data_IF_788952077020
#
_entry.id   IF_788952077020
#
_cell.length_a   1.000
_cell.length_b   1.000
_cell.length_c   1.000
_cell.angle_alpha   90.00
_cell.angle_beta   90.00
_cell.angle_gamma   90.00
#
_symmetry.space_group_name_H-M   'P 1'
#
loop_
_entity.id
_entity.type
_entity.pdbx_description
1 polymer ?
#
# COMPACT_ATOMS: atom_id res chain seq x y z
N UNK A 1 -17.38 -6.31 16.66
CA UNK A 1 -16.63 -5.80 15.61
C UNK A 1 -15.58 -6.41 16.46
N UNK A 2 -14.69 -7.32 15.23
CA UNK A 2 -14.03 -8.27 15.66
C UNK A 2 -12.71 -7.51 16.06
N UNK A 3 -11.82 -7.21 17.24
CA UNK A 3 -10.82 -8.04 17.92
C UNK A 3 -9.38 -6.85 17.22
N UNK A 4 -9.42 -6.04 16.42
CA UNK A 4 -8.13 -5.48 15.77
C UNK A 4 -7.69 -4.12 16.90
N UNK A 5 -6.54 -4.33 17.80
CA UNK A 5 -5.86 -3.24 18.19
C UNK A 5 -5.37 -2.49 16.97
N UNK A 6 -5.38 -1.15 16.89
CA UNK A 6 -4.35 -0.18 16.28
C UNK A 6 -4.09 1.24 17.20
N UNK A 7 -3.22 1.89 16.26
CA UNK A 7 -2.59 2.83 17.10
C UNK A 7 -3.56 4.17 17.19
N UNK A 8 -2.97 4.90 17.85
CA UNK A 8 -3.93 6.35 17.94
C UNK A 8 -4.71 6.94 16.66
N UNK A 9 -5.65 7.15 16.56
CA UNK A 9 -6.34 7.93 15.58
C UNK A 9 -6.68 6.97 14.25
N UNK A 10 -6.37 5.33 14.43
CA UNK A 10 -6.10 4.53 13.49
C UNK A 10 -7.55 3.74 13.34
N UNK A 11 -8.65 3.66 12.53
CA UNK A 11 -9.24 2.76 12.82
C UNK A 11 -10.23 2.41 11.35
N UNK A 12 -11.29 1.77 11.19
CA UNK A 12 -11.74 1.48 9.65
C UNK A 12 -13.00 2.46 9.21
N UNK A 13 -12.75 3.10 8.25
CA UNK A 13 -13.60 4.04 7.50
C UNK A 13 -14.55 3.58 6.95
N UNK A 14 -15.92 4.23 7.14
CA UNK A 14 -17.15 4.32 6.83
C UNK A 14 -17.73 4.30 5.29
N UNK A 15 -18.27 3.99 4.85
CA UNK A 15 -18.43 4.36 3.43
C UNK A 15 -19.09 5.40 3.09
N UNK A 16 -19.20 6.13 3.72
CA UNK A 16 -19.56 7.58 3.66
C UNK A 16 -18.01 8.41 4.10
N UNK A 17 -17.19 8.16 4.79
CA UNK A 17 -16.03 8.48 4.82
C UNK A 17 -15.27 8.05 3.46
N UNK A 18 -15.37 6.97 3.02
CA UNK A 18 -14.64 6.91 1.86
C UNK A 18 -15.24 7.46 0.80
N UNK A 19 -16.64 7.70 0.68
CA UNK A 19 -17.25 8.60 -0.50
C UNK A 19 -16.87 10.26 -0.47
N UNK A 20 -17.05 10.62 0.56
CA UNK A 20 -16.21 11.85 1.17
C UNK A 20 -14.93 12.11 0.66
N UNK A 21 -14.27 11.27 0.93
CA UNK A 21 -12.73 11.18 0.64
C UNK A 21 -12.40 10.83 -1.40
N UNK A 22 -13.07 9.86 -1.51
CA UNK A 22 -12.79 9.89 -3.46
C UNK A 22 -13.53 11.20 -4.00
N UNK A 23 -14.81 11.29 -3.59
CA UNK A 23 -15.26 13.01 -4.29
C UNK A 23 -14.45 14.05 -4.23
N UNK A 24 -14.07 14.17 -2.49
CA UNK A 24 -13.46 15.67 -2.52
C UNK A 24 -11.42 15.45 -2.43
N UNK A 25 -11.12 14.24 -2.04
CA UNK A 25 -9.37 14.71 -1.60
C UNK A 25 -8.76 13.81 -2.34
N UNK A 26 -9.48 12.50 -3.01
CA UNK A 26 -8.23 11.63 -4.00
C UNK A 26 -7.67 12.50 -5.15
N UNK A 27 -6.36 12.56 -4.51
CA UNK A 27 -5.24 12.97 -5.74
C UNK A 27 -5.53 12.59 -6.73
N UNK A 28 -6.01 12.87 -8.03
CA UNK A 28 -5.55 12.10 -9.12
C UNK A 28 -4.55 12.70 -9.99
N UNK A 29 -4.38 13.90 -9.90
CA UNK A 29 -2.80 14.38 -10.26
C UNK A 29 -1.66 13.94 -10.14
N UNK A 30 -1.66 13.60 -8.69
CA UNK A 30 -0.38 12.66 -7.47
C UNK A 30 -0.46 11.30 -8.22
N UNK A 31 -1.54 10.47 -8.55
CA UNK A 31 -2.04 9.15 -9.15
C UNK A 31 -1.40 9.60 -10.62
N UNK A 32 -1.58 9.85 -11.83
CA UNK A 32 -1.29 10.62 -12.70
C UNK A 32 0.66 10.82 -12.73
N UNK A 33 1.00 11.61 -12.08
CA UNK A 33 2.36 11.83 -11.87
C UNK A 33 3.20 10.45 -11.20
N UNK A 34 2.46 9.94 -10.59
CA UNK A 34 3.09 8.33 -9.62
C UNK A 34 3.66 7.55 -11.22
N UNK A 35 2.37 7.60 -11.96
CA UNK A 35 2.31 6.68 -13.12
C UNK A 35 2.80 7.27 -14.80
N UNK A 36 3.56 8.37 -14.33
CA UNK A 36 3.71 9.49 -15.51
C UNK A 36 4.92 8.84 -16.51
N UNK A 37 5.59 8.08 -16.08
CA UNK A 37 6.77 7.24 -16.72
C UNK A 37 6.39 5.73 -16.83
N UNK A 38 5.34 5.71 -16.63
CA UNK A 38 4.61 3.66 -17.02
C UNK A 38 4.72 3.69 -18.76
N UNK A 39 5.72 2.96 -19.34
CA UNK A 39 5.34 2.85 -20.13
C UNK A 39 4.35 2.24 -21.26
N UNK A 40 3.01 1.75 -20.52
CA UNK A 40 2.28 0.92 -21.19
C UNK A 40 0.72 0.95 -20.60
N UNK A 41 0.34 0.21 -20.62
CA UNK A 41 -1.35 0.14 -19.96
C UNK A 41 -0.93 -0.20 -18.71
N UNK A 42 -1.92 0.39 -17.59
CA UNK A 42 -2.07 -0.02 -16.23
C UNK A 42 -3.23 -0.71 -15.31
N UNK A 43 -3.23 -2.06 -15.00
CA UNK A 43 -4.48 -2.59 -14.40
C UNK A 43 -4.62 -2.04 -12.66
N UNK A 44 -5.65 -1.42 -12.24
CA UNK A 44 -5.92 -1.17 -11.68
C UNK A 44 -6.59 -2.67 -10.58
N UNK A 45 -7.17 -2.50 -9.19
CA UNK A 45 -7.83 -3.16 -8.96
C UNK A 45 -8.40 -2.46 -7.35
N UNK A 46 -9.80 -3.32 -6.66
CA UNK A 46 -10.06 -2.88 -5.64
C UNK A 46 -10.80 -4.39 -5.00
N UNK A 47 -10.06 -3.96 -3.91
CA UNK A 47 -10.74 -4.97 -2.58
C UNK A 47 -11.56 -3.86 -1.92
N UNK A 48 -13.22 -4.62 -1.28
CA UNK A 48 -14.25 -3.85 -1.33
C UNK A 48 -14.08 -3.65 0.06
N UNK A 49 -14.32 -4.90 0.79
CA UNK A 49 -14.55 -5.10 2.13
C UNK A 49 -13.77 -6.44 2.89
N UNK A 50 -12.58 -6.88 2.65
CA UNK A 50 -12.31 -8.61 2.95
C UNK A 50 -11.76 -8.06 4.02
N UNK A 51 -11.60 -7.41 5.10
CA UNK A 51 -10.82 -7.18 6.27
C UNK A 51 -12.28 -6.23 6.94
N UNK A 52 -12.07 -5.20 6.66
CA UNK A 52 -13.27 -4.71 7.11
C UNK A 52 -14.83 -4.95 7.71
N UNK A 53 -15.29 -5.77 6.90
CA UNK A 53 -16.60 -6.33 6.56
C UNK A 53 -17.51 -4.90 5.87
N UNK A 54 -16.76 -3.98 6.22
CA UNK A 54 -17.92 -2.74 5.56
C UNK A 54 -17.46 -2.66 4.37
N UNK A 55 -19.46 -2.38 3.34
CA UNK A 55 -18.69 -2.50 1.95
C UNK A 55 -20.68 -2.42 1.45
N UNK A 56 -20.84 -1.53 0.48
CA UNK A 56 -22.34 -1.54 -0.15
C UNK A 56 -22.62 -2.89 -0.01
N UNK A 57 -24.23 -3.20 0.89
CA UNK A 57 -25.05 -4.37 0.55
C UNK A 57 -24.89 -5.15 -0.96
N UNK A 58 -25.00 -4.83 -1.86
CA UNK A 58 -24.89 -4.94 -3.14
C UNK A 58 -23.70 -5.87 -3.98
N UNK A 59 -22.79 -5.78 -2.90
CA UNK A 59 -21.21 -6.14 -3.23
C UNK A 59 -21.01 -6.87 -1.92
N UNK A 60 -21.69 -7.50 -1.47
CA UNK A 60 -21.39 -8.93 -0.17
C UNK A 60 -20.92 -10.01 -0.83
N UNK A 61 -21.07 -10.42 -2.03
CA UNK A 61 -20.62 -11.58 -2.70
C UNK A 61 -19.50 -11.61 -3.00
N UNK A 62 -18.85 -10.38 -3.35
CA UNK A 62 -17.43 -9.70 -4.04
C UNK A 62 -16.76 -9.04 -3.03
N UNK A 63 -17.49 -8.78 -1.34
CA UNK A 63 -16.64 -8.09 -0.38
C UNK A 63 -15.14 -8.76 -0.34
N UNK A 64 -14.58 -9.83 -0.63
CA UNK A 64 -13.67 -10.11 -0.59
C UNK A 64 -13.04 -10.69 -1.75
N UNK A 65 -13.32 -10.28 -2.93
CA UNK A 65 -12.63 -10.70 -4.20
C UNK A 65 -11.96 -9.23 -4.33
N UNK A 66 -11.13 -9.87 -5.19
CA UNK A 66 -10.12 -8.80 -5.83
C UNK A 66 -11.02 -8.33 -7.32
N UNK A 67 -11.19 -7.19 -7.57
CA UNK A 67 -12.09 -6.58 -9.26
C UNK A 67 -10.85 -6.19 -9.41
N UNK A 68 -10.56 -6.23 -10.99
CA UNK A 68 -9.57 -5.44 -11.16
C UNK A 68 -10.56 -4.41 -12.63
N UNK A 69 -10.02 -3.48 -12.78
CA UNK A 69 -10.37 -2.68 -13.37
C UNK A 69 -9.13 -2.05 -14.69
N UNK A 70 -9.40 -2.58 -15.51
CA UNK A 70 -8.67 -2.74 -16.93
C UNK A 70 -9.16 -1.99 -18.27
N UNK A 71 -10.82 -1.47 -17.59
CA UNK A 71 -11.45 -1.32 -18.59
C UNK A 71 -12.01 0.38 -18.39
N UNK A 72 -10.95 1.08 -18.88
CA UNK A 72 -10.81 2.70 -18.67
C UNK A 72 -10.54 3.34 -19.71
N UNK A 73 -10.79 5.16 -19.86
CA UNK A 73 -10.12 5.55 -21.09
C UNK A 73 -9.28 7.05 -19.82
N UNK A 74 -9.82 7.01 -18.83
CA UNK A 74 -9.03 8.06 -17.90
C UNK A 74 -9.05 7.33 -16.44
N UNK A 75 -8.15 8.11 -15.63
CA UNK A 75 -8.23 8.23 -14.10
C UNK A 75 -9.37 8.43 -13.55
N UNK A 76 -10.44 9.31 -14.17
CA UNK A 76 -11.44 9.34 -13.72
C UNK A 76 -12.47 8.59 -14.04
N UNK A 77 -12.73 7.91 -14.72
CA UNK A 77 -13.23 6.65 -15.07
C UNK A 77 -12.90 5.51 -13.90
N UNK A 78 -11.55 5.84 -13.44
CA UNK A 78 -11.23 4.53 -12.46
C UNK A 78 -11.76 5.08 -11.38
N UNK A 79 -11.95 6.67 -11.13
CA UNK A 79 -12.75 7.01 -9.75
C UNK A 79 -13.88 7.01 -9.63
N UNK A 80 -14.66 6.91 -11.13
CA UNK A 80 -15.74 6.24 -10.96
C UNK A 80 -16.13 5.09 -10.37
N UNK A 81 -15.52 3.99 -10.89
CA UNK A 81 -15.19 2.70 -10.11
C UNK A 81 -15.36 2.55 -8.88
N UNK A 82 -14.10 3.32 -8.18
CA UNK A 82 -13.79 3.67 -6.82
C UNK A 82 -15.20 4.74 -6.42
N UNK A 83 -15.55 5.03 -6.29
CA UNK A 83 -16.96 5.99 -5.93
C UNK A 83 -17.83 4.70 -6.62
N UNK A 84 -18.66 3.92 -7.23
CA UNK A 84 -19.15 2.88 -6.99
C UNK A 84 -19.00 2.09 -6.37
N UNK A 85 -17.76 1.26 -5.86
CA UNK A 85 -17.63 0.01 -5.04
C UNK A 85 -17.29 0.75 -3.66
N UNK A 86 -16.65 1.87 -3.53
CA UNK A 86 -16.21 2.75 -1.87
C UNK A 86 -15.55 1.67 -1.39
N UNK A 87 -14.25 1.22 -1.66
CA UNK A 87 -13.51 -0.04 -1.25
C UNK A 87 -12.46 0.30 -0.15
N UNK A 88 -12.26 -0.51 0.63
CA UNK A 88 -11.23 -0.54 1.49
C UNK A 88 -10.07 -0.22 1.11
N UNK A 89 -9.54 -0.84 -0.26
CA UNK A 89 -8.08 -0.39 -0.70
C UNK A 89 -8.14 -0.41 -1.96
N UNK A 90 -7.52 0.18 -2.65
CA UNK A 90 -7.34 0.74 -4.07
C UNK A 90 -5.85 0.04 -4.12
N UNK A 91 -5.70 -0.66 -5.24
CA UNK A 91 -4.17 -1.21 -5.95
C UNK A 91 -4.11 -1.08 -7.20
N UNK A 92 -2.74 -1.09 -7.75
CA UNK A 92 -2.31 -0.84 -9.63
C UNK A 92 -1.80 -2.08 -9.32
N UNK A 93 -1.75 -2.82 -10.64
CA UNK A 93 -0.59 -3.93 -10.93
C UNK A 93 1.02 -3.70 -11.57
N UNK A 94 1.23 -3.72 -10.75
CA UNK A 94 3.13 -3.67 -11.10
C UNK A 94 3.32 -4.02 -12.47
N UNK A 95 2.79 -5.15 -13.21
CA UNK A 95 2.75 -4.87 -14.63
C UNK A 95 2.73 -4.47 -15.62
N UNK A 96 3.24 -3.84 -16.32
CA UNK A 96 3.24 -3.21 -17.63
C UNK A 96 2.93 -3.86 -18.99
N UNK A 97 1.64 -3.63 -19.21
CA UNK A 97 0.86 -4.22 -20.81
C UNK A 97 1.31 -3.87 -21.93
N UNK A 98 1.40 -4.61 -22.82
CA UNK A 98 1.26 -4.41 -24.10
C UNK A 98 -0.04 -4.06 -24.68
N UNK A 99 -0.65 -3.39 -25.48
CA UNK A 99 -1.91 -2.90 -25.56
C UNK A 99 -2.77 -4.12 -26.40
N UNK A 100 -2.12 -5.55 -26.68
CA UNK A 100 -2.71 -7.09 -26.73
C UNK A 100 -2.65 -7.59 -25.65
N UNK A 101 -2.13 -6.84 -24.95
CA UNK A 101 -2.35 -7.97 -23.12
C UNK A 101 -0.96 -8.26 -22.53
N UNK A 102 0.10 -9.14 -23.46
CA UNK A 102 1.64 -8.98 -23.11
C UNK A 102 2.14 -8.31 -22.26
N UNK A 103 2.79 -9.55 -20.99
CA UNK A 103 3.29 -8.58 -20.27
C UNK A 103 4.81 -8.35 -20.81
N UNK A 104 4.99 -6.99 -20.69
CA UNK A 104 6.89 -6.17 -21.50
C UNK A 104 7.78 -6.36 -20.02
N UNK A 105 7.13 -5.94 -18.99
CA UNK A 105 8.32 -5.47 -17.94
C UNK A 105 7.15 -5.44 -16.38
N UNK A 106 7.52 -5.39 -14.70
CA UNK A 106 7.11 -5.12 -13.71
C UNK A 106 7.96 -4.37 -13.19
N UNK A 107 7.30 -3.48 -12.54
CA UNK A 107 7.83 -2.66 -11.39
C UNK A 107 8.38 -3.66 -9.77
N UNK A 108 9.55 -3.88 -9.97
CA UNK A 108 10.30 -4.34 -9.16
C UNK A 108 9.86 -3.50 -7.35
N UNK A 109 9.34 -4.22 -6.41
CA UNK A 109 9.25 -3.53 -5.30
C UNK A 109 9.28 -3.62 -4.07
N UNK A 110 9.81 -3.72 -2.92
CA UNK A 110 9.62 -4.49 -1.61
C UNK A 110 8.79 -3.67 -0.56
N UNK A 111 8.49 -4.75 -0.21
CA UNK A 111 6.77 -4.28 0.93
C UNK A 111 7.38 -4.58 2.52
N UNK A 112 7.59 -3.84 3.65
CA UNK A 112 8.39 -4.07 4.80
C UNK A 112 6.12 -3.56 5.60
N UNK A 113 6.13 -5.02 5.97
CA UNK A 113 4.56 -4.76 7.68
C UNK A 113 5.40 -4.79 8.48
N UNK A 114 4.43 -4.13 9.76
CA UNK A 114 4.75 -4.94 10.81
C UNK A 114 4.46 -6.32 11.25
N UNK A 115 3.58 -6.90 10.31
CA UNK A 115 3.17 -8.49 10.52
C UNK A 115 5.19 -9.25 9.86
N UNK A 116 6.03 -8.62 9.51
CA UNK A 116 7.21 -9.25 9.09
C UNK A 116 8.03 -9.28 10.33
N UNK A 117 7.86 -8.26 11.71
CA UNK A 117 8.57 -8.07 12.86
C UNK A 117 8.19 -8.94 13.70
N UNK A 118 9.11 -8.99 15.07
CA UNK A 118 8.35 -9.34 16.18
C UNK A 118 8.65 -7.77 17.11
N UNK A 119 7.45 -7.60 17.43
CA UNK A 119 7.19 -6.24 18.39
C UNK A 119 7.74 -7.18 19.71
N UNK A 120 8.60 -5.91 21.03
CA UNK A 120 8.78 -6.27 21.53
C UNK A 120 7.81 -6.73 22.88
N UNK A 121 6.58 -6.04 22.83
CA UNK A 121 5.24 -5.94 23.75
C UNK A 121 4.24 -6.80 23.24
N UNK A 122 4.14 -7.13 21.76
CA UNK A 122 3.05 -8.35 21.12
C UNK A 122 3.80 -9.10 20.64
N UNK A 123 4.86 -9.65 20.60
CA UNK A 123 5.21 -11.00 20.02
C UNK A 123 5.44 -10.81 18.62
N UNK A 124 5.25 -11.72 17.88
CA UNK A 124 5.57 -12.53 16.50
C UNK A 124 4.30 -12.22 15.70
N UNK A 125 4.07 -12.44 14.53
CA UNK A 125 2.90 -12.40 14.07
C UNK A 125 2.09 -13.94 14.58
N UNK A 126 2.92 -14.35 14.73
CA UNK A 126 2.15 -16.47 14.85
C UNK A 126 1.04 -15.63 16.50
N UNK A 127 2.02 -15.39 17.59
CA UNK A 127 1.53 -15.18 18.45
C UNK A 127 0.31 -14.00 18.30
N UNK A 128 -0.21 -13.23 17.12
CA UNK A 128 -0.77 -12.42 17.00
C UNK A 128 -2.05 -13.10 16.75
N UNK A 129 -1.95 -14.22 15.58
CA UNK A 129 -2.99 -14.83 14.93
C UNK A 129 -3.46 -16.07 16.06
N UNK A 130 -2.61 -16.26 17.02
CA UNK A 130 -3.45 -17.15 18.23
C UNK A 130 -4.26 -16.67 19.03
N UNK A 131 -4.50 -15.03 18.96
CA UNK A 131 -5.10 -14.16 19.30
C UNK A 131 -6.13 -13.66 18.79
N UNK A 132 -6.36 -13.71 17.40
CA UNK A 132 -6.84 -13.43 16.35
C UNK A 132 -6.97 -12.19 16.20
N UNK A 133 -5.43 -11.85 16.12
CA UNK A 133 -4.89 -10.17 15.88
C UNK A 133 -3.85 -9.98 14.73
N UNK A 134 -3.95 -10.47 13.79
CA UNK A 134 -2.98 -10.96 12.51
C UNK A 134 -2.88 -9.36 12.06
N UNK A 135 -3.87 -8.79 11.71
CA UNK A 135 -3.89 -7.55 11.36
C UNK A 135 -3.48 -6.34 12.35
N UNK A 136 -3.41 -6.69 13.69
CA UNK A 136 -3.24 -5.59 14.60
C UNK A 136 -1.82 -4.85 14.89
N UNK A 137 -1.53 -3.95 14.67
CA UNK A 137 -0.29 -3.21 15.22
C UNK A 137 -0.03 -2.05 15.82
N UNK A 138 0.85 -1.81 16.64
CA UNK A 138 0.71 -0.72 17.76
C UNK A 138 2.34 0.36 17.45
N UNK A 139 2.12 1.30 17.92
CA UNK A 139 2.70 2.43 17.37
C UNK A 139 4.30 2.34 17.34
N UNK A 140 4.85 1.54 17.92
CA UNK A 140 6.29 0.64 18.32
C UNK A 140 6.70 0.10 17.00
N UNK A 141 5.72 -0.61 16.45
CA UNK A 141 5.62 -1.66 15.07
C UNK A 141 5.59 -0.72 13.95
N UNK A 142 4.97 0.13 13.80
CA UNK A 142 5.47 1.57 12.94
C UNK A 142 6.53 1.93 13.13
N UNK A 143 7.26 2.23 14.17
CA UNK A 143 8.43 2.83 14.35
C UNK A 143 9.50 1.67 13.36
N UNK A 144 9.56 0.89 14.27
CA UNK A 144 10.27 -0.34 13.80
C UNK A 144 10.40 -0.65 12.71
N UNK A 145 8.89 -0.66 11.46
CA UNK A 145 8.92 -0.80 10.36
C UNK A 145 9.44 0.70 9.42
N UNK A 146 9.22 1.92 9.86
CA UNK A 146 10.13 2.92 9.20
C UNK A 146 11.42 2.73 9.66
N UNK A 147 12.15 2.56 10.80
CA UNK A 147 13.31 2.23 10.72
C UNK A 147 14.20 1.36 10.18
N UNK A 148 13.62 0.25 9.66
CA UNK A 148 14.12 -0.54 8.98
C UNK A 148 13.86 -0.38 7.19
N UNK A 149 12.76 0.51 7.23
CA UNK A 149 12.52 1.03 5.65
C UNK A 149 13.65 1.71 5.60
N UNK A 150 14.36 2.82 6.28
CA UNK A 150 15.14 4.11 6.47
C UNK A 150 16.68 3.03 6.10
N UNK A 151 16.85 1.77 6.81
CA UNK A 151 18.06 1.31 6.44
C UNK A 151 17.87 0.45 5.06
N UNK A 152 16.84 -0.07 4.87
CA UNK A 152 16.54 -1.00 3.54
C UNK A 152 16.74 0.27 2.53
N UNK A 153 16.42 0.89 2.15
CA UNK A 153 16.63 2.49 1.00
C UNK A 153 18.17 2.84 1.72
N UNK A 154 18.64 3.12 2.39
CA UNK A 154 20.03 3.52 1.97
C UNK A 154 20.75 2.41 1.55
N UNK A 155 20.32 0.54 1.75
CA UNK A 155 21.42 -0.56 1.32
C UNK A 155 20.77 -0.84 -0.28
N UNK A 156 19.27 -0.40 -0.51
CA UNK A 156 19.08 -0.33 -2.01
C UNK A 156 19.86 0.84 -2.75
N UNK A 157 19.84 1.84 -2.52
CA UNK A 157 20.48 3.40 -2.86
C UNK A 157 21.55 2.48 -3.30
N UNK A 158 22.69 1.93 -2.80
CA UNK A 158 23.72 1.35 -3.51
C UNK A 158 23.67 0.51 -4.96
N UNK A 159 22.38 -0.13 -5.01
CA UNK A 159 21.73 -0.60 -6.33
C UNK A 159 21.31 -0.28 -7.26
N UNK A 160 20.48 0.73 -7.36
CA UNK A 160 19.18 1.98 -7.99
C UNK A 160 19.55 2.88 -7.51
N UNK A 161 19.14 3.51 -8.45
CA UNK A 161 18.92 4.74 -8.74
C UNK A 161 18.33 5.43 -8.51
N UNK A 162 16.75 5.12 -9.46
CA UNK A 162 15.45 5.67 -9.16
C UNK A 162 14.79 4.82 -7.99
N UNK A 163 14.64 5.03 -6.95
CA UNK A 163 14.15 4.57 -5.49
C UNK A 163 13.04 5.97 -5.25
N UNK A 164 11.66 5.21 -4.75
CA UNK A 164 10.94 5.91 -4.18
C UNK A 164 10.16 5.40 -2.79
N UNK A 165 10.04 5.96 -2.04
CA UNK A 165 9.52 5.21 -0.94
C UNK A 165 8.04 5.80 -0.56
N UNK A 166 6.96 5.14 -0.14
CA UNK A 166 5.06 4.88 0.16
C UNK A 166 4.46 4.72 1.07
N UNK A 167 4.45 5.33 2.18
CA UNK A 167 3.83 4.98 3.43
C UNK A 167 2.41 4.14 3.16
N UNK A 168 2.41 2.89 3.17
CA UNK A 168 1.51 1.96 2.54
C UNK A 168 0.08 2.16 4.02
N UNK A 169 0.22 3.06 4.80
CA UNK A 169 -0.99 2.68 5.75
C UNK A 169 -0.50 2.18 7.28
N UNK A 170 -0.05 1.26 6.83
CA UNK A 170 0.41 0.33 8.12
C UNK A 170 2.07 0.10 8.03
N UNK A 171 2.43 -0.01 6.80
CA UNK A 171 3.74 -0.14 6.70
C UNK A 171 4.60 0.70 5.90
N UNK A 172 5.35 0.41 5.24
CA UNK A 172 6.33 1.23 4.15
C UNK A 172 6.57 0.30 2.57
N UNK A 173 6.59 0.61 1.55
CA UNK A 173 6.98 -0.06 0.30
C UNK A 173 8.02 1.06 -0.16
N UNK A 174 9.05 0.20 -0.84
CA UNK A 174 10.01 0.56 -1.34
C UNK A 174 9.49 0.04 -2.71
N UNK A 175 9.54 1.43 -3.96
CA UNK A 175 9.87 0.63 -5.40
C UNK A 175 10.73 1.32 -5.99
N UNK A 176 10.92 0.46 -7.07
CA UNK A 176 12.63 0.65 -7.99
C UNK A 176 11.71 0.52 -9.42
N UNK A 177 12.56 2.33 -9.61
CA UNK A 177 11.41 2.74 -10.97
C UNK A 177 12.98 2.68 -12.09
N UNK A 178 14.07 2.40 -11.73
CA UNK A 178 14.87 2.11 -12.80
C UNK A 178 14.72 0.92 -13.87
N UNK A 179 14.79 0.97 -14.99
CA UNK A 179 14.08 1.27 -16.63
C UNK A 179 14.44 -0.18 -16.82
N UNK A 180 16.08 -0.88 -16.78
CA UNK A 180 16.50 -2.04 -16.65
C UNK A 180 16.14 -3.00 -15.58
N UNK A 181 15.41 -2.87 -14.41
CA UNK A 181 14.90 -3.84 -14.06
C UNK A 181 13.66 -3.93 -14.24
N UNK A 182 12.80 -3.15 -14.60
CA UNK A 182 11.48 -3.62 -15.10
C UNK A 182 11.36 -5.12 -16.05
N UNK A 183 12.61 -5.47 -16.88
CA UNK A 183 12.67 -6.36 -17.59
C UNK A 183 13.49 -7.61 -17.25
N UNK A 184 13.69 -7.57 -15.70
CA UNK A 184 14.37 -8.52 -15.16
C UNK A 184 13.73 -10.05 -14.75
N UNK A 185 13.78 -11.05 -14.97
CA UNK A 185 13.12 -12.27 -15.09
C UNK A 185 13.03 -12.47 -13.41
N UNK A 186 11.97 -13.13 -13.08
CA UNK A 186 11.69 -13.63 -11.40
C UNK A 186 13.09 -14.13 -10.93
N UNK A 187 13.48 -15.02 -11.51
CA UNK A 187 14.79 -15.68 -11.01
C UNK A 187 16.10 -14.70 -10.45
N UNK A 188 15.99 -13.64 -11.23
CA UNK A 188 16.74 -12.39 -10.98
C UNK A 188 16.16 -12.02 -9.64
N UNK A 189 15.24 -11.69 -9.84
CA UNK A 189 14.32 -10.73 -8.46
C UNK A 189 14.57 -11.65 -7.33
N UNK A 190 14.26 -12.79 -7.45
CA UNK A 190 14.42 -14.09 -6.26
C UNK A 190 15.59 -13.75 -5.56
N UNK A 191 17.09 -13.76 -6.69
CA UNK A 191 18.33 -13.74 -5.82
C UNK A 191 18.82 -12.55 -5.02
N UNK A 192 18.21 -11.54 -5.57
CA UNK A 192 17.93 -10.27 -5.13
C UNK A 192 17.32 -10.08 -3.60
N UNK A 193 16.29 -10.75 -4.02
CA UNK A 193 15.43 -11.00 -2.54
C UNK A 193 15.80 -11.61 -1.43
N UNK A 194 17.01 -12.97 -2.15
CA UNK A 194 17.22 -13.73 -0.88
C UNK A 194 18.54 -13.01 -0.43
N UNK A 195 19.24 -12.24 -1.50
CA UNK A 195 20.35 -11.37 -1.23
C UNK A 195 19.91 -10.23 0.15
N UNK A 196 19.07 -9.51 0.02
CA UNK A 196 18.56 -8.21 0.98
C UNK A 196 18.15 -9.23 2.71
N UNK A 197 17.13 -10.36 2.14
CA UNK A 197 16.99 -11.09 3.29
C UNK A 197 18.33 -11.86 4.36
N UNK A 198 19.74 -12.24 3.04
CA UNK A 198 20.93 -12.55 3.83
C UNK A 198 21.46 -11.43 4.55
N UNK A 199 21.31 -10.25 4.35
CA UNK A 199 22.03 -9.11 4.76
C UNK A 199 21.08 -8.37 6.23
N UNK A 200 20.21 -9.29 6.69
CA UNK A 200 19.26 -9.35 7.70
C UNK A 200 17.62 -8.19 7.68
N UNK A 201 17.60 -8.01 6.16
CA UNK A 201 16.36 -7.25 6.52
C UNK A 201 14.78 -8.11 6.07
N UNK A 202 14.18 -7.87 6.63
CA UNK A 202 12.77 -8.72 6.99
C UNK A 202 11.87 -8.36 5.84
N UNK A 203 12.06 -8.64 4.33
CA UNK A 203 10.94 -8.22 3.65
C UNK A 203 10.55 -9.67 3.18
N UNK A 204 9.04 -9.04 2.05
CA UNK A 204 8.35 -10.25 1.92
C UNK A 204 8.94 -10.37 0.42
N UNK A 205 9.33 -11.63 0.25
CA UNK A 205 9.86 -12.13 -0.73
C UNK A 205 8.87 -12.40 -2.27
N UNK A 206 7.49 -12.67 -1.68
CA UNK A 206 7.04 -13.33 -2.67
C UNK A 206 6.07 -11.71 -3.49
N UNK A 207 6.20 -10.41 -2.54
CA UNK A 207 6.09 -9.15 -3.04
C UNK A 207 7.70 -9.03 -4.03
N UNK A 208 8.76 -9.23 -3.60
CA UNK A 208 9.59 -8.81 -4.28
C UNK A 208 10.25 -9.74 -5.71
N UNK A 209 9.70 -10.87 -5.62
CA UNK A 209 10.02 -11.47 -6.90
C UNK A 209 9.15 -11.21 -7.68
N UNK A 210 7.79 -10.37 -7.61
CA UNK A 210 6.85 -10.15 -8.46
C UNK A 210 5.42 -10.81 -8.95
N UNK A 211 5.89 -11.87 -7.70
CA UNK A 211 4.52 -13.23 -7.87
C UNK A 211 3.56 -12.13 -7.12
N UNK A 212 3.79 -11.42 -6.31
CA UNK A 212 2.46 -10.68 -5.71
C UNK A 212 2.48 -9.58 -6.73
N UNK A 213 1.70 -9.39 -7.92
CA UNK A 213 1.31 -8.18 -8.31
C UNK A 213 0.74 -6.87 -8.30
N UNK A 214 0.00 -6.87 -7.51
CA UNK A 214 -0.65 -5.52 -7.14
C UNK A 214 -0.01 -5.18 -5.81
N UNK A 215 0.22 -4.20 -5.72
CA UNK A 215 0.34 -3.29 -4.60
C UNK A 215 -0.32 -1.81 -4.45
N UNK A 216 -0.08 -1.21 -2.83
CA UNK A 216 -1.25 -0.14 -2.74
C UNK A 216 -1.25 1.09 -3.94
N UNK A 217 -2.26 1.68 -4.28
CA UNK A 217 -2.58 2.73 -4.94
C UNK A 217 -1.83 4.26 -4.19
N UNK A 218 -1.14 4.91 -4.77
CA UNK A 218 -0.96 6.01 -3.86
C UNK A 218 -1.40 7.15 -4.04
N UNK A 219 -1.88 7.81 -3.12
CA UNK A 219 -2.69 8.73 -2.92
C UNK A 219 -4.14 8.06 -3.03
N UNK A 220 -4.46 6.59 -2.75
CA UNK A 220 -5.71 6.35 -2.23
C UNK A 220 -5.79 6.11 -0.50
N UNK A 221 -7.03 6.19 -0.11
CA UNK A 221 -7.28 5.83 0.89
C UNK A 221 -7.43 4.21 1.60
N UNK A 222 -6.14 3.40 2.61
CA UNK A 222 -6.71 2.35 2.86
C UNK A 222 -7.26 2.62 4.15
N UNK A 223 -9.06 2.09 3.73
CA UNK A 223 -10.05 2.03 4.45
C UNK A 223 -9.55 1.23 5.99
N UNK A 224 -9.33 0.52 5.90
CA UNK A 224 -8.74 -0.23 7.44
C UNK A 224 -8.33 0.58 8.89
N UNK A 225 -7.43 1.66 8.15
CA UNK A 225 -6.70 2.40 9.31
C UNK A 225 -7.04 3.94 9.15
N UNK A 226 -7.87 4.26 8.05
CA UNK A 226 -8.34 5.62 8.08
C UNK A 226 -6.98 6.58 7.82
N UNK A 227 -5.85 6.17 6.72
CA UNK A 227 -4.77 6.77 6.24
C UNK A 227 -4.23 6.51 4.75
N UNK A 228 -4.12 8.09 4.20
CA UNK A 228 -3.78 8.04 2.68
C UNK A 228 -2.70 7.75 2.89
N UNK A 229 -2.60 6.89 1.23
CA UNK A 229 -1.22 6.30 1.06
C UNK A 229 -0.81 7.24 0.45
N UNK A 230 0.52 7.96 1.07
CA UNK A 230 1.59 9.03 0.62
C UNK A 230 3.12 8.48 -0.02
N UNK A 231 3.35 8.90 -1.46
CA UNK A 231 5.04 8.90 -1.48
C UNK A 231 5.68 9.93 -1.01
N UNK A 232 7.02 9.56 -0.22
CA UNK A 232 7.62 9.61 0.75
C UNK A 232 9.04 10.41 0.13
N UNK A 233 9.65 11.34 0.16
CA UNK A 233 11.55 11.15 -0.06
C UNK A 233 11.70 10.65 1.22
N UNK A 234 13.52 10.44 1.05
CA UNK A 234 13.98 10.02 2.25
C UNK A 234 13.94 11.26 3.07
N UNK A 235 14.49 11.98 2.67
CA UNK A 235 14.50 13.25 3.82
C UNK A 235 13.58 13.29 5.12
N UNK A 236 11.89 13.25 4.21
CA UNK A 236 10.67 13.51 4.70
C UNK A 236 10.21 12.03 5.53
N UNK A 237 10.85 11.06 5.40
CA UNK A 237 10.74 9.21 5.94
C UNK A 237 11.28 9.43 7.15
N UNK A 238 12.45 9.79 7.13
CA UNK A 238 12.87 10.01 8.99
C UNK A 238 11.89 10.62 9.46
N UNK A 239 11.76 11.66 9.63
CA UNK A 239 10.85 12.50 10.10
C UNK A 239 9.20 12.31 9.98
N UNK A 240 8.83 11.24 9.21
CA UNK A 240 7.21 10.62 9.50
C UNK A 240 6.96 10.05 10.55
N UNK A 241 5.77 10.68 11.42
CA UNK A 241 5.11 9.95 11.85
C UNK A 241 3.59 9.78 11.28
N UNK A 242 3.56 8.56 11.45
CA UNK A 242 2.34 8.00 10.36
C UNK A 242 0.94 8.41 11.52
N UNK A 243 1.04 8.86 12.99
CA UNK A 243 0.13 8.86 13.28
C UNK A 243 -0.49 10.27 13.94
N UNK A 244 0.87 10.71 13.74
CA UNK A 244 0.23 12.63 13.56
C UNK A 244 0.84 13.37 12.43
N UNK A 245 1.10 13.04 11.14
CA UNK A 245 1.70 13.48 9.99
C UNK A 245 0.45 13.89 9.27
N UNK A 246 -0.10 14.95 9.01
CA UNK A 246 -1.50 15.82 8.76
C UNK A 246 -1.60 15.59 7.45
N UNK A 247 -0.24 14.98 6.35
CA UNK A 247 -0.46 14.45 5.07
C UNK A 247 -1.19 13.23 4.52
N UNK A 248 -1.40 12.26 5.49
CA UNK A 248 -1.30 10.87 5.69
C UNK A 248 -3.42 11.07 5.96
N UNK A 249 -3.56 12.22 7.11
CA UNK A 249 -4.70 11.95 7.52
C UNK A 249 -5.80 12.65 7.19
N UNK A 250 -6.75 11.81 6.32
CA UNK A 250 -7.89 12.47 5.27
C UNK A 250 -8.50 13.70 6.28
N UNK A 251 -9.45 13.99 5.69
CA UNK A 251 -9.92 15.33 6.26
C UNK A 251 -11.47 15.14 6.94
N UNK A 252 -12.08 13.67 6.97
CA UNK A 252 -13.13 13.70 7.50
C UNK A 252 -12.69 12.99 9.29
N UNK A 253 -11.06 12.43 9.40
CA UNK A 253 -10.60 12.32 10.57
C UNK A 253 -10.66 13.53 11.49
N UNK A 254 -9.94 14.09 10.68
CA UNK A 254 -9.44 15.98 10.98
C UNK A 254 -10.70 16.52 12.02
N UNK A 255 -11.16 16.61 11.14
CA UNK A 255 -12.63 17.30 11.47
C UNK A 255 -13.59 16.61 12.80
N UNK A 256 -13.30 15.04 12.95
CA UNK A 256 -13.94 14.26 14.05
C UNK A 256 -13.26 14.67 15.13
N UNK A 257 -12.13 14.73 15.43
CA UNK A 257 -11.09 15.78 16.20
C UNK A 257 -11.57 16.92 16.56
N UNK A 258 -11.42 17.94 15.65
CA UNK A 258 -11.84 19.41 15.70
C UNK A 258 -13.61 19.57 16.54
N UNK A 259 -14.68 18.06 16.35
CA UNK A 259 -15.94 18.25 17.00
C UNK A 259 -15.83 17.71 18.35
N UNK A 260 -15.18 17.08 19.09
CA UNK A 260 -14.91 16.52 20.15
C UNK A 260 -13.87 17.34 21.11
#
# INVERSE_FOLDING_TARGET
MSGYYMPRGMRPSNLEERRRFYSGEFNIGGVKEWLKDWGGKIVFAVIIGRHTRIYPPEYEHEASTTILIDKYRSLKDVKKWILKFLPESVYYDRNVYEDHGGIIGQEMAFDLDPENLTCPIHGSLEDKMRRHQGLSFCEIELEMVKNETVRLYEELSKMFSNIKVVYSGRGFHIHIFDKDVFSWSMEKRKEIAGEIKRRGFMIDEWVTSGSMRLIRLPYSLHGMVSRIVIPLDVSRLEKFNPIEDEACIPRFLKEALEAN
#
